data_IF_214697208342
#
_entry.id   IF_214697208342
#
_cell.length_a   1.000
_cell.length_b   1.000
_cell.length_c   1.000
_cell.angle_alpha   90.00
_cell.angle_beta   90.00
_cell.angle_gamma   90.00
#
_symmetry.space_group_name_H-M   'P 1'
#
loop_
_entity.id
_entity.type
_entity.pdbx_description
1 polymer ?
#
# COMPACT_ATOMS: atom_id res chain seq x y z
N UNK A 1 -8.21 3.93 11.30
CA UNK A 1 -7.27 3.89 10.15
C UNK A 1 -6.05 4.39 10.69
N UNK A 2 -5.52 5.88 10.82
CA UNK A 2 -5.08 6.91 11.19
C UNK A 2 -4.52 7.65 12.19
N UNK A 3 -5.30 7.20 13.05
CA UNK A 3 -4.93 7.28 14.90
C UNK A 3 -3.80 7.81 15.09
N UNK A 4 -2.91 6.53 14.70
CA UNK A 4 -1.52 6.57 15.47
C UNK A 4 -0.80 7.00 14.08
N UNK A 5 -0.61 7.53 13.35
CA UNK A 5 0.47 8.33 12.12
C UNK A 5 0.09 9.73 13.01
N UNK A 6 -0.66 9.94 13.23
CA UNK A 6 -0.92 11.49 13.96
C UNK A 6 -1.24 12.03 15.39
N UNK A 7 -0.54 10.70 16.12
CA UNK A 7 -0.48 10.46 17.73
C UNK A 7 0.55 11.84 17.66
N UNK A 8 0.24 12.30 18.83
CA UNK A 8 1.16 13.57 19.45
C UNK A 8 2.56 12.81 20.00
N UNK A 9 2.33 11.47 20.24
CA UNK A 9 3.44 10.78 21.02
C UNK A 9 3.65 9.35 20.47
N UNK A 10 4.15 9.30 18.93
CA UNK A 10 3.81 8.33 18.32
C UNK A 10 5.34 7.58 18.42
N UNK A 11 4.73 6.12 18.63
CA UNK A 11 5.49 4.56 18.57
C UNK A 11 6.76 5.06 17.94
N UNK A 12 6.57 5.32 16.45
CA UNK A 12 7.54 5.84 15.63
C UNK A 12 8.87 6.60 15.56
N UNK A 13 9.25 7.30 16.32
CA UNK A 13 9.67 8.28 17.00
C UNK A 13 11.13 7.98 17.98
N UNK A 14 11.03 6.85 18.16
CA UNK A 14 12.05 6.08 19.14
C UNK A 14 12.57 4.86 17.80
N UNK A 15 11.74 4.79 16.76
CA UNK A 15 12.78 3.77 15.68
C UNK A 15 13.38 4.18 14.81
N UNK A 16 13.20 5.91 14.00
CA UNK A 16 13.96 6.89 13.32
C UNK A 16 14.74 7.64 14.23
N UNK A 17 15.99 7.28 13.50
CA UNK A 17 17.53 8.44 14.77
C UNK A 17 17.15 9.82 14.40
N UNK A 18 16.05 10.72 13.73
CA UNK A 18 16.53 11.94 13.03
C UNK A 18 14.99 12.51 12.91
N UNK A 19 14.29 12.05 14.31
CA UNK A 19 12.64 12.25 14.82
C UNK A 19 12.84 13.25 15.33
N UNK A 20 12.23 14.82 14.97
CA UNK A 20 12.19 16.22 15.12
C UNK A 20 10.24 16.69 15.31
N UNK A 21 9.99 16.99 16.87
CA UNK A 21 8.48 17.33 16.60
C UNK A 21 9.07 19.41 16.14
N UNK A 22 8.13 19.85 15.28
CA UNK A 22 7.92 20.96 14.46
C UNK A 22 7.93 22.10 15.30
N UNK A 23 8.45 23.55 15.52
CA UNK A 23 7.99 24.54 16.49
C UNK A 23 7.21 24.88 15.89
N UNK A 24 6.26 25.68 16.71
CA UNK A 24 5.09 26.76 16.76
C UNK A 24 5.15 27.19 15.33
N UNK A 25 6.22 27.88 14.67
CA UNK A 25 6.78 28.65 13.63
C UNK A 25 7.04 28.01 12.68
N UNK A 26 6.92 27.00 12.82
CA UNK A 26 7.03 25.86 11.37
C UNK A 26 5.97 25.30 10.63
N UNK A 27 4.67 25.29 12.01
CA UNK A 27 3.43 25.20 11.75
C UNK A 27 2.50 26.13 10.56
N UNK A 28 1.61 25.14 9.30
CA UNK A 28 0.72 25.97 9.19
C UNK A 28 -0.30 26.52 9.71
N UNK A 29 -0.87 28.11 9.78
CA UNK A 29 -2.14 28.33 10.59
C UNK A 29 -3.06 26.87 10.47
N UNK A 30 -3.82 26.55 11.63
CA UNK A 30 -4.60 25.85 11.78
C UNK A 30 -4.42 24.80 12.51
N UNK A 31 -2.67 24.27 12.27
CA UNK A 31 -2.30 22.66 12.01
C UNK A 31 -1.93 22.64 13.87
N UNK A 32 -2.04 21.92 14.74
CA UNK A 32 -2.35 21.57 15.81
C UNK A 32 -0.43 21.15 16.87
N UNK A 33 -0.13 20.23 15.65
CA UNK A 33 1.22 19.37 16.06
C UNK A 33 2.07 19.41 14.44
N UNK A 34 2.68 19.14 14.63
CA UNK A 34 3.97 18.64 13.25
C UNK A 34 4.99 17.79 13.70
N UNK A 35 5.76 16.81 13.10
CA UNK A 35 7.12 16.66 13.24
C UNK A 35 7.93 16.03 11.83
N UNK A 36 9.04 15.85 12.08
CA UNK A 36 9.74 15.40 10.44
C UNK A 36 10.92 14.34 10.96
N UNK A 37 11.18 13.60 9.84
CA UNK A 37 11.87 12.62 10.07
C UNK A 37 12.31 11.87 9.15
N UNK A 38 13.39 11.40 8.46
CA UNK A 38 14.10 10.43 7.63
C UNK A 38 12.85 8.82 7.54
N UNK A 39 12.23 9.13 6.08
CA UNK A 39 11.56 7.85 5.72
C UNK A 39 11.98 7.37 4.28
N UNK A 40 11.34 6.46 3.47
CA UNK A 40 11.62 6.13 2.36
C UNK A 40 9.90 5.91 1.23
N UNK A 41 10.60 6.11 0.21
CA UNK A 41 9.85 6.44 -1.13
C UNK A 41 10.20 5.52 -1.96
N UNK A 42 9.05 4.33 -1.73
CA UNK A 42 9.87 3.03 -3.01
C UNK A 42 8.60 3.65 -4.34
N UNK A 43 10.33 3.45 -5.08
CA UNK A 43 8.86 3.69 -6.96
C UNK A 43 8.36 1.79 -7.13
N UNK A 44 6.84 1.65 -7.02
CA UNK A 44 6.55 0.44 -7.16
C UNK A 44 6.64 -0.10 -8.66
N UNK A 45 7.49 0.89 -9.79
CA UNK A 45 7.52 0.38 -10.99
C UNK A 45 8.78 -0.35 -11.22
N UNK A 46 9.87 -0.01 -9.92
CA UNK A 46 10.87 -0.49 -10.54
C UNK A 46 10.89 -1.73 -9.23
N UNK A 47 10.31 -1.31 -7.98
CA UNK A 47 10.73 -2.14 -6.98
C UNK A 47 10.00 -3.89 -7.20
N UNK A 48 8.71 -3.78 -7.78
CA UNK A 48 7.81 -5.39 -8.17
C UNK A 48 8.91 -5.62 -8.69
N UNK A 49 9.20 -5.60 -9.98
CA UNK A 49 10.57 -5.89 -11.05
C UNK A 49 11.04 -6.77 -10.15
N UNK A 50 11.64 -5.75 -9.63
CA UNK A 50 12.70 -6.27 -8.80
C UNK A 50 12.79 -7.51 -7.69
N UNK A 51 11.78 -7.60 -6.89
CA UNK A 51 11.38 -8.97 -6.09
C UNK A 51 11.22 -9.84 -7.60
N UNK A 52 10.13 -9.93 -8.13
CA UNK A 52 10.46 -10.83 -9.29
C UNK A 52 11.82 -11.32 -9.84
N UNK A 53 12.92 -10.24 -9.79
CA UNK A 53 14.01 -10.53 -10.40
C UNK A 53 15.18 -11.43 -9.08
N UNK A 54 14.15 -10.75 -7.92
CA UNK A 54 15.15 -11.64 -6.69
C UNK A 54 14.57 -12.93 -6.60
N UNK A 55 13.38 -13.24 -7.07
CA UNK A 55 12.74 -14.51 -6.66
C UNK A 55 13.15 -15.52 -7.55
N UNK A 56 13.07 -14.75 -9.42
CA UNK A 56 13.83 -16.05 -10.20
C UNK A 56 15.14 -16.33 -9.88
N UNK A 57 16.09 -15.24 -9.41
CA UNK A 57 17.73 -15.63 -8.97
C UNK A 57 17.61 -17.06 -8.01
N UNK A 58 16.40 -17.12 -6.86
CA UNK A 58 16.32 -18.21 -6.27
C UNK A 58 15.22 -19.50 -6.66
N UNK A 59 14.94 -19.69 -7.86
CA UNK A 59 14.50 -20.54 -8.45
C UNK A 59 13.38 -20.73 -8.78
N UNK A 60 12.51 -18.83 -7.79
CA UNK A 60 11.00 -19.33 -8.18
C UNK A 60 10.59 -19.00 -9.81
N UNK A 61 9.55 -20.09 -10.12
CA UNK A 61 8.98 -20.11 -11.48
C UNK A 61 7.80 -18.87 -11.16
N UNK A 62 7.62 -18.60 -12.49
CA UNK A 62 6.11 -17.54 -12.91
C UNK A 62 5.17 -17.70 -13.43
N UNK A 63 4.28 -18.10 -13.71
CA UNK A 63 2.81 -18.50 -13.92
C UNK A 63 1.94 -17.37 -14.25
N UNK A 64 1.36 -17.24 -15.58
CA UNK A 64 0.16 -16.26 -15.55
C UNK A 64 -1.04 -17.34 -16.05
N UNK A 65 -2.09 -17.05 -14.43
CA UNK A 65 -3.17 -17.65 -14.44
C UNK A 65 -4.42 -16.91 -13.95
N UNK A 66 -5.68 -16.93 -14.58
CA UNK A 66 -6.94 -16.50 -13.47
C UNK A 66 -7.31 -17.86 -12.77
N UNK A 67 -7.37 -17.76 -11.63
CA UNK A 67 -7.87 -18.68 -10.62
C UNK A 67 -9.22 -18.12 -10.12
N UNK A 68 -10.41 -19.25 -10.37
CA UNK A 68 -11.32 -19.53 -9.60
C UNK A 68 -11.81 -19.56 -8.55
N UNK A 69 -10.48 -21.00 -8.30
CA UNK A 69 -10.94 -21.74 -6.66
C UNK A 69 -9.48 -21.35 -5.66
N UNK A 70 -9.01 -21.28 -4.93
CA UNK A 70 -7.63 -21.21 -4.12
C UNK A 70 -6.91 -22.61 -4.38
N UNK A 71 -7.85 -23.65 -4.29
CA UNK A 71 -6.92 -24.77 -4.77
C UNK A 71 -6.53 -25.34 -6.38
N UNK A 72 -7.15 -24.29 -7.11
CA UNK A 72 -6.86 -24.79 -8.39
C UNK A 72 -5.07 -24.49 -8.84
N UNK A 73 -4.29 -23.92 -8.03
CA UNK A 73 -2.63 -23.69 -8.23
C UNK A 73 -2.26 -25.07 -7.36
N UNK A 74 -3.15 -25.75 -6.93
CA UNK A 74 -2.29 -26.87 -5.96
C UNK A 74 -1.69 -27.76 -6.97
N UNK A 75 -2.01 -28.07 -8.31
CA UNK A 75 -1.45 -28.62 -9.69
C UNK A 75 -1.50 -27.89 -11.10
N UNK A 76 -0.11 -26.98 -10.57
CA UNK A 76 0.44 -26.12 -11.45
C UNK A 76 1.13 -26.27 -12.66
N UNK A 77 1.89 -27.21 -12.39
CA UNK A 77 3.27 -27.76 -13.39
C UNK A 77 2.70 -29.16 -13.45
N UNK A 78 3.65 -28.87 -15.29
CA UNK A 78 2.84 -29.87 -16.44
C UNK A 78 3.83 -31.33 -15.84
N UNK A 79 4.63 -31.20 -14.55
CA UNK A 79 5.39 -32.11 -14.17
C UNK A 79 4.55 -32.76 -13.21
N UNK A 80 3.18 -32.50 -12.91
CA UNK A 80 2.31 -33.26 -11.76
C UNK A 80 3.09 -33.10 -10.66
N UNK A 81 3.79 -32.00 -10.39
CA UNK A 81 3.87 -31.96 -8.47
C UNK A 81 3.12 -31.44 -8.01
N UNK A 82 2.11 -31.91 -6.90
CA UNK A 82 1.50 -31.14 -5.93
C UNK A 82 2.29 -30.14 -4.61
N UNK A 83 1.65 -29.12 -5.05
CA UNK A 83 1.98 -28.28 -4.26
C UNK A 83 1.40 -28.64 -2.46
N UNK A 84 2.71 -28.38 -1.29
CA UNK A 84 2.40 -29.12 -0.10
C UNK A 84 1.44 -27.93 0.41
N UNK A 85 1.65 -26.54 0.48
CA UNK A 85 0.91 -25.46 1.02
C UNK A 85 0.93 -24.57 -0.27
N UNK A 86 -0.23 -23.73 -0.25
CA UNK A 86 -0.75 -22.55 -1.00
C UNK A 86 -1.03 -21.07 -0.12
N UNK A 87 -0.22 -20.51 -0.38
CA UNK A 87 -0.06 -19.19 -0.08
C UNK A 87 -1.02 -18.17 -0.61
N UNK A 88 -1.58 -17.82 -0.37
CA UNK A 88 -3.20 -16.98 -0.68
C UNK A 88 -2.60 -15.65 -0.31
N UNK A 89 -2.05 -14.92 -1.48
CA UNK A 89 -2.12 -13.50 -0.96
C UNK A 89 -2.79 -12.44 -2.33
N UNK A 90 -4.28 -12.97 -2.18
CA UNK A 90 -4.67 -12.15 -3.79
C UNK A 90 -5.33 -10.89 -3.62
N UNK A 91 -4.88 -9.90 -2.46
CA UNK A 91 -5.58 -9.01 -2.01
C UNK A 91 -6.76 -8.62 -2.10
N UNK A 92 -7.46 -7.55 -2.57
CA UNK A 92 -9.14 -8.02 -2.51
C UNK A 92 -10.35 -8.90 -3.21
N UNK A 93 -9.23 -10.00 -4.27
CA UNK A 93 -9.53 -10.73 -4.74
C UNK A 93 -10.36 -11.88 -3.66
N UNK A 94 -9.84 -11.86 -2.85
CA UNK A 94 -10.02 -12.92 -1.82
C UNK A 94 -11.42 -12.93 -1.04
N UNK A 95 -12.36 -11.41 -1.81
CA UNK A 95 -13.57 -11.44 -1.39
C UNK A 95 -14.41 -12.63 -2.65
N UNK A 96 -13.86 -12.55 -3.65
CA UNK A 96 -14.79 -13.61 -4.43
C UNK A 96 -13.57 -14.96 -4.90
N UNK A 97 -12.49 -15.29 -4.32
CA UNK A 97 -11.80 -16.66 -4.87
C UNK A 97 -12.98 -17.94 -3.95
N UNK A 98 -13.16 -18.39 -4.35
CA UNK A 98 -13.78 -19.55 -4.20
C UNK A 98 -12.72 -20.59 -3.54
N UNK A 99 -13.71 -20.97 -2.47
CA UNK A 99 -12.52 -22.04 -1.35
C UNK A 99 -12.29 -21.11 -0.10
N UNK A 100 -12.03 -19.20 -0.26
CA UNK A 100 -12.44 -18.36 0.55
C UNK A 100 -13.20 -17.64 0.89
N UNK A 101 -13.77 -16.77 -0.05
CA UNK A 101 -15.11 -16.09 -0.39
C UNK A 101 -14.80 -14.96 0.93
N UNK A 102 -14.50 -14.48 1.44
CA UNK A 102 -13.67 -13.35 2.80
C UNK A 102 -15.09 -12.18 2.61
N UNK A 103 -15.99 -12.21 3.01
CA UNK A 103 -17.16 -11.07 3.00
C UNK A 103 -16.69 -9.18 3.92
N UNK A 104 -15.46 -9.80 4.60
CA UNK A 104 -14.76 -8.72 5.42
C UNK A 104 -14.05 -8.23 4.83
N UNK A 105 -13.56 -7.86 3.20
CA UNK A 105 -12.90 -7.80 2.53
C UNK A 105 -13.95 -6.34 1.67
N UNK A 106 -13.11 -5.31 1.87
CA UNK A 106 -14.26 -4.12 1.21
C UNK A 106 -13.15 -3.11 -0.10
N UNK A 107 -12.91 -2.77 -0.88
CA UNK A 107 -12.42 -1.34 -1.20
C UNK A 107 -12.01 -0.68 -0.56
N UNK A 108 -11.31 0.03 -0.38
CA UNK A 108 -10.77 1.53 0.34
C UNK A 108 -10.27 2.47 -1.30
N UNK A 109 -11.00 2.95 -1.96
CA UNK A 109 -10.70 3.61 -3.82
C UNK A 109 -9.54 5.13 -3.01
N UNK A 110 -8.60 5.01 -3.77
CA UNK A 110 -7.31 6.01 -3.97
C UNK A 110 -7.44 6.43 -4.78
N UNK A 111 -7.54 7.80 -5.19
CA UNK A 111 -6.90 8.16 -6.16
C UNK A 111 -5.91 9.36 -6.13
N UNK A 112 -4.89 9.11 -6.99
CA UNK A 112 -3.70 10.55 -6.79
C UNK A 112 -3.51 10.73 -8.43
N UNK A 113 -2.98 11.96 -8.46
CA UNK A 113 -2.78 12.47 -9.47
C UNK A 113 -0.72 12.54 -9.21
N UNK A 114 -0.37 11.86 -10.59
CA UNK A 114 1.56 11.84 -11.07
C UNK A 114 1.97 13.20 -11.75
N UNK A 115 3.22 13.55 -11.24
CA UNK A 115 3.11 15.08 -11.78
C UNK A 115 4.99 14.52 -11.95
N UNK A 116 5.81 15.27 -12.84
CA UNK A 116 6.97 15.55 -13.14
C UNK A 116 7.98 16.35 -12.63
N UNK A 117 7.07 17.67 -11.72
CA UNK A 117 7.70 18.29 -10.68
C UNK A 117 8.29 17.17 -9.50
N UNK A 118 9.65 18.04 -8.73
CA UNK A 118 10.21 17.24 -7.58
C UNK A 118 9.72 17.58 -6.53
N UNK A 119 8.92 17.08 -5.56
CA UNK A 119 9.15 17.74 -4.41
C UNK A 119 10.40 17.47 -3.46
N UNK A 120 10.74 18.74 -2.86
CA UNK A 120 11.79 18.77 -1.80
C UNK A 120 12.15 18.13 -0.52
N UNK A 121 10.81 17.35 0.17
CA UNK A 121 10.70 16.24 0.88
C UNK A 121 9.20 15.64 0.64
N UNK A 122 8.72 14.32 1.27
CA UNK A 122 7.42 14.16 1.54
C UNK A 122 6.91 14.40 2.38
N UNK A 123 5.55 14.92 2.34
CA UNK A 123 4.54 15.66 3.70
C UNK A 123 2.69 15.01 3.22
N UNK A 124 2.41 15.00 4.55
CA UNK A 124 1.40 14.74 4.76
C UNK A 124 0.46 15.10 5.92
N UNK A 125 -1.12 15.97 5.59
CA UNK A 125 -1.75 16.30 6.64
C UNK A 125 -2.96 14.55 7.47
N UNK A 126 -3.49 15.68 8.06
CA UNK A 126 -4.21 14.47 8.93
C UNK A 126 -5.42 14.46 8.68
N UNK A 127 -6.43 15.86 8.26
CA UNK A 127 -7.56 15.49 7.60
C UNK A 127 -7.18 16.81 6.29
N UNK A 128 -8.37 17.06 6.03
CA UNK A 128 -8.95 17.91 5.03
C UNK A 128 -10.31 18.85 5.15
N UNK A 129 -10.22 20.24 4.94
CA UNK A 129 -12.07 20.53 4.68
C UNK A 129 -12.56 20.11 4.02
N UNK A 130 -12.17 19.34 2.84
CA UNK A 130 -13.25 19.00 1.27
C UNK A 130 -14.07 17.51 1.58
N UNK A 131 -13.94 17.43 2.78
CA UNK A 131 -14.56 15.89 3.64
C UNK A 131 -13.52 14.87 4.04
N UNK A 132 -14.45 14.29 4.87
CA UNK A 132 -13.44 13.14 5.20
C UNK A 132 -13.24 11.68 4.13
N UNK A 133 -13.49 11.74 3.40
CA UNK A 133 -12.95 10.53 2.43
C UNK A 133 -11.56 11.65 1.48
N UNK A 134 -11.17 12.51 1.77
CA UNK A 134 -10.47 13.08 1.29
C UNK A 134 -8.87 12.68 1.72
N UNK A 135 -7.86 13.00 1.60
CA UNK A 135 -6.66 13.03 2.04
C UNK A 135 -5.61 13.91 1.61
N UNK A 136 -4.27 14.57 2.17
CA UNK A 136 -3.52 15.48 1.24
C UNK A 136 -2.01 14.65 1.91
N UNK A 137 -1.25 14.31 0.77
CA UNK A 137 0.10 13.56 0.99
C UNK A 137 0.53 14.22 -0.53
N UNK A 138 2.30 13.92 -0.30
CA UNK A 138 2.76 14.06 -1.90
C UNK A 138 4.23 13.03 -1.43
N UNK A 139 4.89 12.55 -2.55
CA UNK A 139 5.90 12.03 -2.06
C UNK A 139 6.62 11.56 -3.69
N UNK A 140 7.58 12.43 -3.79
CA UNK A 140 8.35 11.94 -4.94
C UNK A 140 9.38 10.45 -5.36
N UNK A 141 8.85 9.47 -6.27
CA UNK A 141 9.52 8.09 -6.25
C UNK A 141 10.91 8.26 -6.77
N UNK A 142 11.54 7.52 -6.16
CA UNK A 142 13.27 7.43 -6.28
C UNK A 142 13.31 6.87 -8.08
N UNK A 143 14.40 7.50 -8.12
CA UNK A 143 14.88 6.93 -9.82
C UNK A 143 14.09 7.97 -10.76
N UNK A 144 13.52 8.95 -10.78
CA UNK A 144 12.88 9.84 -11.59
C UNK A 144 11.37 8.81 -11.76
N UNK A 145 11.12 8.33 -10.41
CA UNK A 145 9.63 7.76 -10.84
C UNK A 145 8.43 8.15 -10.69
N UNK A 146 8.51 9.75 -10.66
CA UNK A 146 7.91 10.92 -10.57
C UNK A 146 6.95 11.18 -9.27
N UNK A 147 6.64 12.45 -9.11
CA UNK A 147 6.41 12.88 -7.78
C UNK A 147 4.25 12.16 -7.65
N UNK A 148 3.77 11.82 -6.44
CA UNK A 148 2.73 11.17 -6.64
C UNK A 148 2.05 11.89 -5.59
N UNK A 149 0.51 12.94 -5.98
CA UNK A 149 -0.05 13.71 -5.39
C UNK A 149 -0.93 13.16 -4.54
N UNK A 150 -1.32 12.81 -3.65
CA UNK A 150 -2.91 12.21 -3.65
C UNK A 150 -3.66 13.07 -2.40
N UNK A 151 -4.76 12.88 -2.13
CA UNK A 151 -5.59 11.32 -2.73
C UNK A 151 -6.89 11.50 -2.21
N UNK A 152 -7.60 10.47 -1.89
CA UNK A 152 -8.50 9.99 -1.09
C UNK A 152 -8.89 8.50 -0.45
N UNK A 153 -9.79 8.63 0.78
CA UNK A 153 -10.00 6.67 0.95
C UNK A 153 -11.12 6.68 0.98
N UNK A 154 -12.10 6.79 -0.21
CA UNK A 154 -13.18 6.25 -0.28
C UNK A 154 -13.70 4.65 -0.30
N UNK A 155 -14.20 4.25 1.36
CA UNK A 155 -14.60 2.97 1.70
C UNK A 155 -16.12 2.32 0.83
N UNK A 156 -15.56 1.44 0.39
CA UNK A 156 -16.49 0.68 -0.79
C UNK A 156 -16.85 1.21 -1.75
N UNK A 157 -16.36 2.53 -2.20
CA UNK A 157 -16.31 2.54 -3.61
C UNK A 157 -15.59 1.89 -4.40
N UNK A 158 -16.22 1.25 -5.85
CA UNK A 158 -15.24 0.39 -6.63
C UNK A 158 -15.12 1.27 -8.28
N UNK A 159 -15.41 2.69 -8.31
CA UNK A 159 -14.86 3.17 -9.39
C UNK A 159 -13.56 2.88 -9.39
N UNK A 160 -13.37 2.77 -11.00
CA UNK A 160 -11.89 2.56 -11.25
C UNK A 160 -11.30 3.80 -12.22
N UNK A 161 -12.56 4.74 -12.50
CA UNK A 161 -11.73 5.95 -13.37
C UNK A 161 -11.48 7.28 -12.66
N UNK A 162 -10.02 7.58 -12.66
CA UNK A 162 -10.48 9.12 -12.12
C UNK A 162 -11.50 10.16 -12.48
N UNK A 163 -11.73 10.45 -11.38
CA UNK A 163 -12.88 11.94 -11.13
C UNK A 163 -11.89 13.10 -11.29
N UNK A 164 -11.87 13.98 -12.43
CA UNK A 164 -11.14 15.08 -12.57
C UNK A 164 -11.36 16.02 -11.45
N UNK A 165 -12.24 16.46 -11.18
CA UNK A 165 -13.17 17.23 -9.88
C UNK A 165 -12.27 17.25 -8.58
N UNK A 166 -12.02 15.85 -8.47
CA UNK A 166 -11.20 15.21 -7.32
C UNK A 166 -9.98 15.50 -7.51
N UNK A 167 -9.30 15.22 -8.95
CA UNK A 167 -7.88 15.24 -9.23
C UNK A 167 -7.80 16.74 -8.89
N UNK A 168 -8.17 18.02 -9.78
CA UNK A 168 -7.89 19.47 -9.12
C UNK A 168 -8.17 19.81 -7.99
N UNK A 169 -8.84 19.27 -6.98
CA UNK A 169 -8.93 19.24 -5.55
C UNK A 169 -7.72 18.78 -5.02
N UNK A 170 -6.81 17.71 -5.20
CA UNK A 170 -5.85 17.02 -5.05
C UNK A 170 -4.80 18.07 -5.14
N UNK A 171 -4.89 18.61 -6.08
CA UNK A 171 -3.84 19.23 -6.77
C UNK A 171 -3.31 20.64 -6.13
N UNK A 172 -4.93 21.38 -5.67
CA UNK A 172 -4.82 22.23 -4.90
C UNK A 172 -4.23 22.13 -3.64
N UNK A 173 -4.65 21.40 -3.34
CA UNK A 173 -4.29 21.13 -1.33
C UNK A 173 -2.91 20.51 -1.19
N UNK A 174 -2.20 19.85 -2.30
CA UNK A 174 -0.96 19.75 -2.62
C UNK A 174 -0.05 20.68 -2.50
N UNK A 175 -0.64 21.62 -3.56
CA UNK A 175 0.13 22.97 -3.92
C UNK A 175 0.57 23.59 -2.88
N UNK A 176 -1.06 24.13 -2.15
CA UNK A 176 -1.12 24.73 -0.65
C UNK A 176 0.07 24.07 0.28
N UNK A 177 0.07 22.78 0.61
CA UNK A 177 1.03 22.26 1.66
C UNK A 177 2.36 22.45 1.31
N UNK A 178 2.73 22.19 -0.25
CA UNK A 178 3.82 22.17 -0.46
C UNK A 178 4.31 22.98 -1.48
N UNK A 179 4.06 24.61 -1.63
CA UNK A 179 4.01 25.79 -2.85
C UNK A 179 5.36 25.90 -3.19
N UNK A 180 6.57 24.88 -2.86
CA UNK A 180 7.69 24.95 -3.57
C UNK A 180 7.46 23.76 -4.47
N UNK A 181 6.60 23.10 -4.72
CA UNK A 181 6.25 21.61 -5.61
C UNK A 181 6.21 22.43 -7.39
N UNK A 182 5.67 23.81 -6.63
CA UNK A 182 5.73 24.45 -7.97
C UNK A 182 5.91 25.56 -8.27
N UNK A 183 7.44 25.78 -7.47
CA UNK A 183 8.24 27.39 -7.19
C UNK A 183 7.17 28.78 -7.08
N UNK A 184 6.25 28.40 -6.14
CA UNK A 184 5.24 29.10 -5.60
C UNK A 184 4.04 29.59 -6.77
N UNK A 185 4.08 29.01 -7.62
CA UNK A 185 3.33 28.75 -8.87
C UNK A 185 1.64 28.11 -8.18
N UNK A 186 0.43 28.78 -9.13
CA UNK A 186 -0.63 27.71 -9.00
C UNK A 186 -0.44 26.29 -9.14
N UNK A 187 -2.25 25.46 -9.60
CA UNK A 187 -1.70 23.92 -9.79
C UNK A 187 -1.64 24.14 -11.81
N UNK A 188 -1.14 24.67 -12.56
CA UNK A 188 -1.07 25.31 -13.83
C UNK A 188 0.54 25.19 -13.75
N UNK A 189 1.18 24.79 -12.98
CA UNK A 189 2.47 24.92 -13.33
C UNK A 189 3.17 23.34 -13.13
N UNK A 190 2.26 22.25 -12.47
CA UNK A 190 1.92 21.29 -12.68
C UNK A 190 2.10 20.57 -13.78
N UNK A 191 2.81 19.71 -14.29
CA UNK A 191 3.81 18.78 -14.96
C UNK A 191 2.70 17.63 -15.52
N UNK A 192 2.01 17.53 -15.74
CA UNK A 192 1.07 16.02 -15.05
C UNK A 192 1.21 15.34 -15.98
N UNK A 193 1.92 14.03 -15.44
CA UNK A 193 2.09 12.74 -16.34
C UNK A 193 0.70 11.92 -16.40
N UNK A 194 -0.09 11.73 -15.55
CA UNK A 194 -1.33 10.78 -15.24
C UNK A 194 -1.96 11.21 -14.25
N UNK A 195 -3.45 10.68 -14.53
CA UNK A 195 -4.27 10.88 -13.28
C UNK A 195 -4.29 8.70 -13.22
N UNK A 196 -4.61 8.57 -11.73
CA UNK A 196 -4.51 6.98 -10.91
C UNK A 196 -5.40 6.60 -10.02
N UNK A 197 -6.14 5.33 -10.32
CA UNK A 197 -7.17 4.99 -9.55
C UNK A 197 -6.42 3.80 -8.79
N UNK A 198 -6.49 3.49 -7.57
CA UNK A 198 -6.72 2.37 -6.54
C UNK A 198 -7.41 1.52 -6.06
N UNK A 199 -7.29 0.32 -5.83
CA UNK A 199 -8.83 -0.18 -4.49
C UNK A 199 -7.67 -0.55 -3.52
N UNK A 200 -7.00 -0.06 -2.14
CA UNK A 200 -6.66 -0.60 -1.65
C UNK A 200 -8.01 -1.77 -0.71
N UNK A 201 -7.18 -2.64 -0.71
CA UNK A 201 -7.56 -4.33 -0.34
C UNK A 201 -7.52 -3.88 1.20
N UNK A 202 -8.85 -3.42 1.80
CA UNK A 202 -9.36 -3.03 3.10
C UNK A 202 -10.13 -4.87 3.56
N UNK A 203 -10.41 -4.70 5.07
CA UNK A 203 -10.69 -5.87 5.62
C UNK A 203 -11.48 -5.34 7.11
N UNK A 204 -12.62 -5.60 7.45
CA UNK A 204 -12.82 -5.34 8.80
C UNK A 204 -12.11 -5.45 9.70
N UNK A 205 -11.36 -6.87 10.08
CA UNK A 205 -10.93 -7.92 11.03
C UNK A 205 -9.00 -7.32 10.87
N UNK A 206 -8.52 -5.93 9.97
CA UNK A 206 -7.52 -6.09 9.90
C UNK A 206 -6.72 -7.30 8.12
N UNK A 207 -5.49 -7.17 8.92
CA UNK A 207 -4.75 -8.46 7.61
C UNK A 207 -5.39 -9.30 8.35
N UNK A 208 -5.74 -10.73 7.30
CA UNK A 208 -5.64 -12.25 7.99
C UNK A 208 -4.49 -12.70 7.22
N UNK A 209 -3.62 -13.43 8.01
CA UNK A 209 -2.90 -13.92 8.25
C UNK A 209 -2.65 -14.99 9.32
N UNK A 210 -2.77 -16.13 8.50
CA UNK A 210 -3.44 -17.60 9.64
C UNK A 210 -3.34 -18.71 8.31
N UNK A 211 -3.11 -19.50 8.93
CA UNK A 211 -3.06 -21.19 8.10
C UNK A 211 -4.44 -21.13 8.33
N UNK A 212 -4.85 -22.36 7.33
CA UNK A 212 -6.38 -22.75 7.22
C UNK A 212 -6.02 -24.06 6.32
N UNK A 213 -6.91 -24.95 6.73
CA UNK A 213 -6.94 -26.19 5.82
C UNK A 213 -8.30 -26.37 5.34
N UNK A 214 -8.09 -26.22 4.16
CA UNK A 214 -9.47 -26.26 2.75
C UNK A 214 -9.05 -27.27 2.13
N UNK A 215 -9.82 -28.73 2.19
CA UNK A 215 -10.40 -30.10 1.37
C UNK A 215 -8.82 -30.96 1.50
N UNK A 216 -8.39 -30.56 3.00
CA UNK A 216 -7.27 -31.44 3.25
C UNK A 216 -5.55 -30.36 2.98
N UNK A 217 -5.70 -29.54 2.10
CA UNK A 217 -5.00 -29.04 1.68
C UNK A 217 -4.60 -27.60 2.53
N UNK A 218 -3.12 -27.16 3.29
CA UNK A 218 -2.66 -26.23 3.90
C UNK A 218 -2.77 -24.89 3.01
N UNK A 219 -3.62 -23.96 3.35
CA UNK A 219 -3.29 -22.92 2.86
C UNK A 219 -2.86 -21.68 4.10
N UNK A 220 -1.84 -21.12 3.44
CA UNK A 220 -1.68 -19.79 4.55
C UNK A 220 -2.00 -18.38 3.88
N UNK A 221 -3.13 -17.71 4.80
CA UNK A 221 -3.42 -16.54 4.09
C UNK A 221 -2.58 -15.60 4.18
N UNK A 222 -2.69 -14.56 3.28
CA UNK A 222 -1.86 -13.15 4.30
C UNK A 222 -2.50 -11.77 3.05
N UNK A 223 -3.19 -11.41 3.07
CA UNK A 223 -4.51 -10.51 2.71
C UNK A 223 -5.41 -9.72 3.71
N UNK A 224 -5.60 -8.60 2.69
CA UNK A 224 -5.97 -7.36 3.87
C UNK A 224 -5.39 -6.12 4.36
N UNK A 225 -4.24 -5.70 3.64
CA UNK A 225 -3.81 -4.98 3.95
C UNK A 225 -3.89 -3.44 3.66
N UNK A 226 -5.08 -2.99 3.29
CA UNK A 226 -5.48 -1.68 3.42
C UNK A 226 -4.93 -1.13 2.23
N UNK A 227 -4.38 0.28 2.92
CA UNK A 227 -3.47 1.37 2.61
C UNK A 227 -2.13 1.51 3.09
N UNK A 228 -1.55 0.00 3.97
CA UNK A 228 -0.26 -0.39 4.68
C UNK A 228 0.84 -1.26 4.08
N UNK A 229 0.38 -2.07 2.50
CA UNK A 229 0.61 -3.24 2.01
C UNK A 229 2.14 -3.31 2.14
N UNK A 230 2.41 -2.14 1.57
CA UNK A 230 4.56 -1.79 1.34
C UNK A 230 5.04 -1.85 2.62
N UNK A 231 4.66 -0.73 3.30
CA UNK A 231 5.00 -0.68 4.93
C UNK A 231 5.46 -1.54 6.36
N UNK A 232 4.32 -2.35 5.81
CA UNK A 232 4.19 -3.85 6.82
C UNK A 232 4.65 -5.12 5.33
N UNK A 233 4.69 -4.93 4.56
CA UNK A 233 5.74 -6.19 3.57
C UNK A 233 5.98 -7.24 4.11
N UNK A 234 7.43 -6.75 4.64
CA UNK A 234 8.29 -7.65 5.30
C UNK A 234 8.32 -8.17 6.01
N UNK A 235 7.35 -7.80 7.56
CA UNK A 235 6.63 -8.12 8.94
C UNK A 235 5.71 -9.06 8.29
N UNK A 236 5.18 -8.83 7.24
CA UNK A 236 3.90 -10.15 7.05
C UNK A 236 4.74 -11.22 6.39
N UNK A 237 5.68 -11.01 5.63
CA UNK A 237 6.05 -12.18 4.79
C UNK A 237 7.28 -13.18 5.73
N UNK A 238 7.48 -12.38 6.69
CA UNK A 238 8.23 -13.54 8.01
C UNK A 238 7.16 -14.33 8.93
N UNK A 239 6.05 -13.41 9.04
CA UNK A 239 5.15 -14.12 9.81
C UNK A 239 4.50 -15.43 8.83
N UNK A 240 4.38 -15.09 7.33
CA UNK A 240 3.75 -16.41 6.71
C UNK A 240 5.37 -17.62 6.67
N UNK A 241 6.19 -17.24 6.53
CA UNK A 241 7.43 -18.28 6.81
C UNK A 241 7.25 -18.71 8.18
N UNK A 242 7.42 -18.33 9.24
CA UNK A 242 6.86 -19.02 10.23
C UNK A 242 5.58 -19.76 9.98
N UNK A 243 4.61 -19.21 9.64
CA UNK A 243 3.63 -20.21 8.96
C UNK A 243 3.45 -21.54 8.64
N UNK A 244 4.25 -21.29 7.44
CA UNK A 244 4.56 -22.67 6.60
C UNK A 244 5.48 -23.73 7.81
N UNK A 245 6.69 -22.72 8.42
CA UNK A 245 7.49 -23.91 8.66
C UNK A 245 6.69 -24.50 10.13
N UNK A 246 5.61 -23.88 10.48
CA UNK A 246 5.34 -24.80 11.50
C UNK A 246 4.21 -25.48 10.98
N UNK A 247 3.81 -25.93 10.00
CA UNK A 247 3.17 -26.49 8.71
C UNK A 247 3.93 -28.01 8.48
N UNK A 248 5.41 -27.39 7.80
CA UNK A 248 6.26 -28.72 7.59
C UNK A 248 6.91 -28.81 9.15
N UNK A 249 7.25 -30.57 9.58
CA UNK A 249 8.04 -30.60 10.51
C UNK A 249 9.32 -30.04 10.08
N UNK A 250 10.07 -29.40 10.90
CA UNK A 250 11.58 -28.99 10.62
C UNK A 250 12.18 -30.78 11.09
N UNK A 251 12.50 -31.11 9.59
CA UNK A 251 13.51 -31.82 9.41
C UNK A 251 14.62 -32.12 10.95
N UNK A 252 14.56 -33.50 11.36
CA UNK A 252 15.44 -33.42 12.84
C UNK A 252 16.34 -33.99 11.72
N UNK A 253 17.21 -33.14 11.68
CA UNK A 253 18.90 -33.45 11.40
C UNK A 253 19.35 -34.06 12.46
#
# INVERSE_FOLDING_TARGET
>A
MLSNVFASDPWYRELVDDYRDLGRDELSDGIASGCEFGSVCINPALYLPWLVGQCRANGVTFYRKTVAHVLEVQLLDETGTKADIIVNATGLSARKLDGVRDNAMYPIRGQTVVVRNAAPYMAVESGTDDGDDQATYLMTRAVGGGTILGGTLQIGNWESQPDLDIANQIMRRVVKLVPALTGGGGIEQLDVIRHGVGLRPGRENSVRLEKEKIDGVWVVHNYGHAGWGYQGSYGCAEEVVNLVNSITPVAKL
#
